data_IF_262041947087
#
_entry.id   IF_262041947087
#
_cell.length_a   1.000
_cell.length_b   1.000
_cell.length_c   1.000
_cell.angle_alpha   90.00
_cell.angle_beta   90.00
_cell.angle_gamma   90.00
#
_symmetry.space_group_name_H-M   'P 1'
#
loop_
_entity.id
_entity.type
_entity.pdbx_description
1 polymer ?
#
# COMPACT_ATOMS: atom_id res chain seq x y z
N UNK A 1 -1.55 25.88 -9.04
CA UNK A 1 -1.18 24.76 -9.44
C UNK A 1 -1.81 24.99 -11.02
N UNK A 2 -0.42 24.60 -11.94
CA UNK A 2 -0.53 24.77 -12.89
C UNK A 2 -1.97 24.32 -14.07
N UNK A 3 -2.06 24.68 -14.75
CA UNK A 3 -3.08 24.25 -15.62
C UNK A 3 -2.59 23.14 -16.87
N UNK A 4 -1.60 23.26 -16.92
CA UNK A 4 -0.85 22.66 -18.02
C UNK A 4 -0.75 20.93 -16.99
N UNK A 5 -0.23 20.62 -15.66
CA UNK A 5 -0.33 19.93 -15.09
C UNK A 5 -1.31 18.72 -14.42
N UNK A 6 -2.35 19.76 -14.56
CA UNK A 6 -3.72 18.98 -14.46
C UNK A 6 -3.94 18.64 -15.76
N UNK A 7 -3.78 19.01 -16.78
CA UNK A 7 -4.02 18.64 -18.38
C UNK A 7 -3.19 17.07 -18.50
N UNK A 8 -2.33 17.45 -17.79
CA UNK A 8 -1.13 16.40 -18.51
C UNK A 8 -1.42 14.93 -17.71
N UNK A 9 -1.94 15.15 -16.05
CA UNK A 9 -2.28 14.01 -15.28
C UNK A 9 -3.75 13.65 -16.00
N UNK A 10 -4.56 14.49 -16.39
CA UNK A 10 -6.05 13.73 -16.69
C UNK A 10 -5.68 13.05 -17.94
N UNK A 11 -4.83 14.00 -18.99
CA UNK A 11 -4.93 13.19 -19.90
C UNK A 11 -3.95 11.92 -19.89
N UNK A 12 -3.33 11.79 -18.96
CA UNK A 12 -2.47 9.83 -18.76
C UNK A 12 -3.44 9.32 -17.98
N UNK A 13 -4.29 9.63 -17.20
CA UNK A 13 -5.47 9.08 -16.65
C UNK A 13 -6.85 8.67 -17.38
N UNK A 14 -7.01 9.26 -18.81
CA UNK A 14 -8.07 9.31 -19.40
C UNK A 14 -7.66 8.65 -20.31
N UNK A 15 -6.09 8.13 -20.72
CA UNK A 15 -5.40 7.95 -21.44
C UNK A 15 -5.49 8.25 -22.88
N UNK A 16 -5.52 10.11 -23.54
CA UNK A 16 -6.14 10.49 -24.09
C UNK A 16 -5.76 10.68 -25.54
N UNK A 17 -4.65 10.34 -25.45
CA UNK A 17 -3.43 10.16 -26.45
C UNK A 17 -2.91 8.82 -26.71
N UNK A 18 -3.48 7.93 -26.05
CA UNK A 18 -3.13 6.65 -26.01
C UNK A 18 -3.58 6.10 -27.60
N UNK A 19 -2.73 5.38 -28.05
CA UNK A 19 -2.98 4.67 -29.61
C UNK A 19 -3.54 3.06 -29.28
N UNK A 20 -5.19 3.28 -29.36
CA UNK A 20 -5.63 1.96 -28.76
C UNK A 20 -6.00 0.76 -30.30
N UNK A 21 -5.54 1.45 -31.34
CA UNK A 21 -5.48 0.82 -32.53
C UNK A 21 -3.73 0.19 -33.03
N UNK A 22 -2.96 -0.24 -32.13
CA UNK A 22 -1.89 0.06 -32.02
C UNK A 22 -1.71 -1.83 -32.38
N UNK A 23 -1.11 -2.06 -33.22
CA UNK A 23 -1.31 -3.74 -33.43
C UNK A 23 -0.20 -4.52 -32.33
N UNK A 24 0.66 -3.76 -32.16
CA UNK A 24 1.25 -4.93 -30.86
C UNK A 24 1.07 -4.26 -29.64
N UNK A 25 -0.37 -4.41 -29.54
CA UNK A 25 -0.88 -4.07 -28.58
C UNK A 25 -0.71 -5.24 -27.24
N UNK A 26 -0.15 -5.36 -25.93
CA UNK A 26 -0.23 -6.32 -24.44
C UNK A 26 -0.95 -5.64 -23.63
N UNK A 27 -0.70 -6.34 -22.63
CA UNK A 27 -1.20 -6.39 -20.95
C UNK A 27 -0.55 -5.49 -20.24
N UNK A 28 0.67 -5.36 -20.66
CA UNK A 28 1.88 -4.43 -20.00
C UNK A 28 2.03 -3.33 -20.28
N UNK A 29 2.07 -3.50 -21.87
CA UNK A 29 1.77 -1.75 -21.98
C UNK A 29 0.14 -1.06 -21.73
N UNK A 30 -0.91 -1.26 -21.84
CA UNK A 30 -2.00 -1.28 -21.63
C UNK A 30 -1.96 -1.27 -19.57
N UNK A 31 -0.91 -1.71 -18.98
CA UNK A 31 -1.05 -1.56 -17.50
C UNK A 31 0.02 -1.75 -17.04
N UNK A 32 1.06 -1.31 -17.49
CA UNK A 32 2.59 -0.85 -16.69
C UNK A 32 2.72 -0.81 -15.06
N UNK A 33 1.64 -0.54 -14.66
CA UNK A 33 1.48 -0.56 -13.12
C UNK A 33 1.53 -1.67 -12.84
N UNK A 34 1.21 -2.98 -13.32
CA UNK A 34 0.61 -4.11 -12.71
C UNK A 34 2.11 -4.69 -12.52
N UNK A 35 3.19 -4.51 -13.66
CA UNK A 35 4.47 -4.98 -13.25
C UNK A 35 5.24 -4.60 -11.98
N UNK A 36 5.43 -2.89 -11.70
CA UNK A 36 5.42 -2.14 -10.62
C UNK A 36 4.75 -2.96 -9.27
N UNK A 37 3.82 -3.24 -9.30
CA UNK A 37 3.11 -3.57 -8.06
C UNK A 37 3.64 -5.17 -7.70
N UNK A 38 3.33 -5.68 -8.83
CA UNK A 38 3.82 -7.41 -8.61
C UNK A 38 5.00 -7.61 -8.12
N UNK A 39 5.97 -7.03 -8.21
CA UNK A 39 7.96 -7.03 -8.19
C UNK A 39 7.95 -7.07 -6.71
N UNK A 40 7.45 -6.15 -6.45
CA UNK A 40 7.71 -6.22 -4.95
C UNK A 40 7.14 -7.37 -3.88
N UNK A 41 5.81 -7.95 -4.41
CA UNK A 41 5.86 -8.84 -3.66
C UNK A 41 6.32 -10.39 -4.05
N UNK A 42 7.23 -10.04 -4.75
CA UNK A 42 8.09 -11.52 -4.82
C UNK A 42 8.10 -12.08 -6.78
N UNK A 43 7.45 -11.64 -7.46
CA UNK A 43 6.98 -11.81 -8.60
C UNK A 43 7.78 -11.00 -9.60
N UNK A 44 8.73 -11.85 -9.82
CA UNK A 44 9.78 -11.30 -11.06
C UNK A 44 9.67 -12.22 -12.34
N UNK A 45 9.68 -11.14 -13.48
CA UNK A 45 9.27 -11.68 -15.16
C UNK A 45 10.29 -11.90 -15.79
N UNK A 46 11.32 -11.59 -15.39
CA UNK A 46 12.95 -11.67 -16.72
C UNK A 46 13.88 -12.37 -15.38
N UNK A 47 13.82 -12.95 -14.14
CA UNK A 47 14.58 -13.46 -13.10
C UNK A 47 14.11 -14.25 -12.60
N UNK A 48 13.04 -15.70 -12.88
CA UNK A 48 12.16 -15.83 -12.03
C UNK A 48 12.74 -17.13 -11.02
N UNK A 49 14.30 -16.83 -10.88
CA UNK A 49 14.71 -18.18 -9.81
C UNK A 49 15.86 -17.17 -8.57
N UNK A 50 15.81 -15.96 -8.88
CA UNK A 50 16.90 -14.70 -8.19
C UNK A 50 15.99 -15.08 -6.38
N UNK A 51 17.09 -15.45 -5.90
CA UNK A 51 16.29 -15.13 -4.00
C UNK A 51 16.37 -13.71 -3.79
N UNK A 52 16.67 -12.59 -4.59
CA UNK A 52 16.66 -11.52 -4.11
C UNK A 52 14.97 -10.85 -3.98
N UNK A 53 14.09 -11.70 -4.87
CA UNK A 53 12.87 -11.30 -4.82
C UNK A 53 12.24 -11.67 -3.41
N UNK A 54 12.71 -12.54 -2.44
CA UNK A 54 12.68 -12.92 -1.26
C UNK A 54 12.43 -11.75 -0.55
N UNK A 55 13.51 -10.67 -0.71
CA UNK A 55 14.11 -9.90 0.79
C UNK A 55 13.38 -9.36 1.13
N UNK A 56 12.61 -8.76 0.13
CA UNK A 56 10.99 -7.53 0.49
C UNK A 56 10.21 -8.24 0.98
N UNK A 57 9.06 -9.17 0.58
CA UNK A 57 8.54 -10.09 1.37
C UNK A 57 8.45 -10.45 2.69
N UNK A 58 10.34 -11.05 3.10
CA UNK A 58 10.93 -11.60 3.93
C UNK A 58 10.61 -10.18 5.10
N UNK A 59 11.27 -9.16 4.98
CA UNK A 59 11.42 -8.08 5.86
C UNK A 59 9.93 -7.53 5.92
N UNK A 60 8.80 -7.38 4.68
CA UNK A 60 7.99 -7.02 5.12
C UNK A 60 6.92 -7.50 6.19
N UNK A 61 6.72 -9.28 5.78
CA UNK A 61 6.34 -10.29 6.67
C UNK A 61 6.96 -10.39 8.32
N UNK A 62 8.22 -9.90 8.36
CA UNK A 62 8.96 -10.16 9.58
C UNK A 62 8.69 -9.06 10.20
N UNK A 63 8.09 -7.32 9.72
CA UNK A 63 7.98 -6.25 10.25
C UNK A 63 6.64 -6.24 10.86
N UNK A 64 5.66 -6.78 9.77
CA UNK A 64 4.44 -7.04 10.11
C UNK A 64 3.82 -7.93 11.28
N UNK A 65 4.45 -9.02 11.13
CA UNK A 65 4.31 -9.98 12.76
C UNK A 65 4.88 -9.53 14.13
N UNK A 66 5.85 -8.35 13.81
CA UNK A 66 6.61 -7.82 15.22
C UNK A 66 5.41 -6.89 15.79
N UNK A 67 5.13 -6.18 14.45
CA UNK A 67 3.67 -4.97 15.12
C UNK A 67 2.94 -5.61 15.37
N UNK A 68 2.24 -7.05 15.02
CA UNK A 68 1.02 -7.46 15.24
C UNK A 68 1.17 -8.15 16.64
N UNK A 69 2.30 -8.69 16.79
CA UNK A 69 2.79 -8.92 18.89
C UNK A 69 2.68 -7.79 19.12
N UNK A 70 2.74 -6.65 19.04
CA UNK A 70 2.82 -5.47 20.16
C UNK A 70 1.55 -4.91 20.00
N UNK A 71 0.77 -4.95 18.96
CA UNK A 71 -0.69 -4.34 19.03
C UNK A 71 -1.44 -5.83 19.63
N UNK A 72 -1.00 -6.74 19.81
CA UNK A 72 -1.64 -7.74 20.77
C UNK A 72 -1.94 -7.40 22.17
N UNK A 73 -0.36 -6.97 22.56
CA UNK A 73 0.07 -6.83 23.77
C UNK A 73 -0.51 -5.89 24.42
N UNK A 74 -0.55 -4.91 23.40
CA UNK A 74 -1.22 -3.19 23.64
C UNK A 74 -2.55 -3.61 23.59
N UNK A 75 -3.70 -4.18 22.50
CA UNK A 75 -4.92 -4.96 23.14
C UNK A 75 -5.17 -5.29 24.35
N UNK A 76 -4.47 -6.16 24.91
CA UNK A 76 -4.11 -6.67 26.36
C UNK A 76 -4.02 -5.98 27.48
N UNK A 77 -3.32 -5.02 27.13
CA UNK A 77 -3.23 -3.74 28.30
C UNK A 77 -4.50 -2.90 28.49
N UNK A 78 -5.10 -2.02 27.32
CA UNK A 78 -6.15 -1.95 27.15
C UNK A 78 -7.12 -2.16 27.99
N UNK A 79 -7.10 -3.86 27.40
CA UNK A 79 -8.44 -4.26 28.10
C UNK A 79 -8.16 -4.26 30.00
N UNK A 80 -7.24 -4.46 30.51
CA UNK A 80 -6.89 -4.73 31.87
C UNK A 80 -6.99 -3.23 32.04
N UNK A 81 -6.59 -2.43 31.99
CA UNK A 81 -6.55 -0.88 32.59
C UNK A 81 -8.11 -0.64 31.95
N UNK A 82 -9.27 -1.07 31.51
CA UNK A 82 -10.33 -0.57 30.99
C UNK A 82 -10.14 1.07 30.29
N UNK A 83 -9.66 1.34 29.33
CA UNK A 83 -9.11 1.66 28.49
C UNK A 83 -9.66 0.87 27.33
N UNK A 84 -10.87 1.06 26.86
CA UNK A 84 -11.65 0.30 25.65
C UNK A 84 -11.10 1.23 24.42
N UNK A 85 -11.68 2.56 24.50
CA UNK A 85 -11.06 3.60 23.38
C UNK A 85 -9.62 2.91 23.04
N UNK A 86 -8.75 2.87 23.55
CA UNK A 86 -7.07 2.33 23.22
C UNK A 86 -7.35 1.00 22.62
N UNK A 87 -8.36 0.07 23.50
CA UNK A 87 -8.26 -1.55 23.16
C UNK A 87 -8.47 -1.62 21.62
N UNK A 88 -9.76 -0.63 21.63
CA UNK A 88 -10.30 -1.14 19.76
C UNK A 88 -9.56 -0.41 19.15
N UNK A 89 -9.13 0.56 18.79
CA UNK A 89 -7.98 1.38 18.34
C UNK A 89 -6.53 0.39 17.73
N UNK A 90 -5.85 -0.37 19.19
CA UNK A 90 -4.59 -1.13 18.67
C UNK A 90 -6.04 -2.38 18.17
N UNK A 91 -6.67 -3.00 18.10
CA UNK A 91 -7.60 -3.63 17.82
C UNK A 91 -7.85 -3.70 16.51
N UNK A 92 -8.27 -2.62 15.47
CA UNK A 92 -8.30 -2.30 14.30
C UNK A 92 -6.96 -2.19 13.52
N UNK A 93 -5.86 -1.64 14.64
CA UNK A 93 -4.73 -2.04 14.01
C UNK A 93 -4.03 -3.28 13.38
N UNK A 94 -4.09 -4.40 14.46
CA UNK A 94 -3.71 -5.77 14.60
C UNK A 94 -4.61 -6.38 13.43
N UNK A 95 -5.75 -5.75 12.69
CA UNK A 95 -6.47 -6.49 11.98
C UNK A 95 -5.91 -6.11 10.67
N UNK A 96 -5.76 -4.31 10.06
CA UNK A 96 -4.88 -4.80 9.23
C UNK A 96 -3.60 -4.58 8.90
N UNK A 97 -2.72 -4.53 10.03
CA UNK A 97 -1.49 -5.51 9.81
C UNK A 97 -2.02 -7.11 9.86
N UNK A 98 -2.39 -7.52 9.86
CA UNK A 98 -3.07 -9.27 9.84
C UNK A 98 -2.82 -9.52 8.82
N UNK A 99 -3.65 -8.34 7.40
CA UNK A 99 -3.83 -8.28 6.09
C UNK A 99 -2.62 -8.78 5.43
N UNK A 100 -1.61 -8.05 5.90
CA UNK A 100 -0.06 -7.84 5.37
C UNK A 100 0.51 -9.11 4.74
N UNK A 101 1.16 -10.06 6.01
CA UNK A 101 1.17 -11.35 5.99
C UNK A 101 0.57 -12.82 5.34
N UNK A 102 -0.90 -12.43 5.38
CA UNK A 102 -1.89 -12.95 4.47
C UNK A 102 -1.29 -13.20 3.29
N UNK A 103 -1.65 -12.12 2.45
CA UNK A 103 -1.52 -11.38 1.26
C UNK A 103 0.09 -12.01 0.46
N UNK A 104 1.25 -11.52 1.16
CA UNK A 104 2.11 -11.91 0.79
C UNK A 104 2.43 -13.40 0.79
N UNK A 105 2.17 -14.03 1.70
CA UNK A 105 1.73 -15.99 1.84
C UNK A 105 1.28 -15.90 0.49
N UNK A 106 -0.39 -15.76 0.45
CA UNK A 106 -1.27 -16.06 -0.62
C UNK A 106 -0.07 -15.74 -2.36
N UNK A 107 0.82 -15.04 -2.29
CA UNK A 107 0.80 -14.53 -3.38
C UNK A 107 2.35 -15.84 -4.05
N UNK A 108 3.32 -15.57 -2.67
CA UNK A 108 4.10 -16.67 -2.34
C UNK A 108 3.96 -17.52 -2.88
N UNK A 109 3.30 -18.65 -1.90
CA UNK A 109 2.68 -20.10 -2.43
C UNK A 109 1.73 -20.08 -3.84
N UNK A 110 1.00 -19.22 -3.97
CA UNK A 110 -0.06 -19.23 -5.04
C UNK A 110 0.85 -19.19 -6.32
N UNK A 111 2.33 -18.63 -6.24
CA UNK A 111 3.52 -18.09 -7.66
C UNK A 111 3.10 -18.41 -9.28
N UNK A 112 3.25 -19.17 -9.48
CA UNK A 112 2.58 -19.74 -10.51
C UNK A 112 1.51 -19.79 -10.78
N UNK A 113 0.19 -19.71 -9.95
CA UNK A 113 -1.04 -19.72 -11.04
C UNK A 113 -0.99 -18.39 -11.09
N UNK A 114 -0.39 -17.51 -9.76
CA UNK A 114 -0.40 -15.98 -10.76
C UNK A 114 0.21 -15.50 -12.07
N UNK A 115 1.44 -15.76 -12.25
CA UNK A 115 1.99 -16.17 -13.43
C UNK A 115 1.23 -16.23 -14.46
N UNK A 116 0.68 -17.62 -14.48
CA UNK A 116 -0.51 -18.45 -15.01
C UNK A 116 -1.56 -17.23 -15.58
N UNK A 117 -2.29 -16.97 -14.64
CA UNK A 117 -3.27 -15.72 -14.65
C UNK A 117 -2.78 -14.86 -15.37
N UNK A 118 -1.66 -13.98 -15.02
CA UNK A 118 -1.51 -13.04 -16.00
C UNK A 118 -0.54 -13.47 -17.34
N UNK A 119 -0.41 -14.44 -17.75
CA UNK A 119 0.19 -14.86 -19.03
C UNK A 119 -1.36 -15.16 -19.80
N UNK A 120 -2.21 -16.11 -19.33
CA UNK A 120 -3.35 -15.89 -19.94
C UNK A 120 -4.33 -14.49 -20.24
N UNK A 121 -4.12 -13.40 -18.78
CA UNK A 121 -4.29 -12.42 -19.15
C UNK A 121 -4.23 -11.88 -20.50
N UNK A 122 -2.67 -11.98 -20.83
CA UNK A 122 -2.31 -11.19 -21.73
C UNK A 122 -2.24 -11.78 -22.95
N UNK A 123 -2.35 -13.28 -23.29
CA UNK A 123 -3.08 -13.90 -24.18
C UNK A 123 -4.55 -13.51 -24.96
N UNK A 124 -5.27 -13.23 -23.82
CA UNK A 124 -6.63 -13.13 -24.21
C UNK A 124 -6.88 -11.69 -24.39
N UNK A 125 -6.12 -10.72 -23.75
CA UNK A 125 -5.96 -9.28 -24.41
C UNK A 125 -5.38 -9.38 -25.69
N UNK A 126 -4.38 -10.26 -26.00
CA UNK A 126 -3.28 -9.77 -27.76
C UNK A 126 -4.54 -10.73 -28.58
N UNK A 127 -5.60 -11.79 -27.99
CA UNK A 127 -6.47 -12.03 -29.16
C UNK A 127 -7.82 -11.22 -29.29
N UNK A 128 -8.22 -10.53 -27.95
CA UNK A 128 -9.43 -9.78 -28.28
C UNK A 128 -8.86 -8.55 -29.21
N UNK A 129 -7.39 -8.08 -28.93
CA UNK A 129 -7.21 -6.95 -29.63
C UNK A 129 -7.20 -7.20 -31.44
N UNK A 130 -7.05 -8.38 -31.63
CA UNK A 130 -7.08 -8.95 -33.32
C UNK A 130 -8.94 -9.11 -33.97
N UNK A 131 -9.63 -9.41 -32.71
CA UNK A 131 -10.78 -9.54 -33.58
C UNK A 131 -11.07 -8.26 -34.04
N UNK A 132 -12.43 -7.89 -34.61
CA UNK A 132 -13.10 -7.20 -34.88
C UNK A 132 -13.63 -6.18 -33.72
N UNK A 133 -13.40 -4.85 -34.96
CA UNK A 133 -13.00 -3.38 -34.09
C UNK A 133 -14.51 -3.12 -32.75
N UNK A 134 -15.28 -3.74 -33.76
CA UNK A 134 -17.14 -4.07 -32.07
C UNK A 134 -16.54 -4.83 -31.16
N UNK A 135 -15.59 -5.66 -31.11
CA UNK A 135 -15.16 -6.43 -29.77
C UNK A 135 -13.98 -5.98 -28.99
N UNK A 136 -13.28 -5.07 -29.59
CA UNK A 136 -11.83 -4.45 -29.04
C UNK A 136 -12.31 -3.27 -28.43
N UNK A 137 -13.28 -2.81 -29.57
CA UNK A 137 -13.69 -0.89 -28.51
C UNK A 137 -14.51 -1.15 -26.92
N UNK A 138 -15.21 -2.12 -26.94
CA UNK A 138 -16.15 -2.38 -25.92
C UNK A 138 -14.91 -2.63 -24.43
N UNK A 139 -14.00 -3.77 -25.17
CA UNK A 139 -12.82 -4.47 -24.15
C UNK A 139 -12.60 -3.68 -23.77
N UNK A 140 -11.66 -2.58 -24.93
CA UNK A 140 -10.78 -1.37 -24.88
C UNK A 140 -11.72 -0.52 -23.37
N UNK A 141 -12.64 -0.20 -23.68
CA UNK A 141 -13.55 0.40 -23.00
C UNK A 141 -13.92 -0.08 -21.31
N UNK A 142 -13.66 -1.24 -21.07
CA UNK A 142 -13.72 -2.03 -19.81
C UNK A 142 -12.56 -1.94 -19.48
N UNK A 143 -11.24 -1.82 -20.00
CA UNK A 143 -9.51 -2.16 -19.30
C UNK A 143 -9.53 -0.54 -19.39
N UNK A 144 -9.99 0.39 -19.82
CA UNK A 144 -9.92 2.09 -19.46
C UNK A 144 -10.62 2.04 -18.35
N UNK A 145 -11.81 1.83 -17.70
CA UNK A 145 -12.37 1.65 -16.49
C UNK A 145 -11.67 1.21 -15.32
N UNK A 146 -11.10 -0.10 -15.82
CA UNK A 146 -10.24 -0.77 -14.96
C UNK A 146 -9.20 -0.04 -14.47
N UNK A 147 -8.67 1.10 -15.08
CA UNK A 147 -6.96 1.08 -14.74
C UNK A 147 -7.65 2.99 -14.32
N UNK A 148 -8.69 3.48 -14.82
CA UNK A 148 -9.34 4.70 -13.78
C UNK A 148 -9.69 4.13 -11.91
N UNK A 149 -10.44 3.42 -11.85
CA UNK A 149 -10.97 2.83 -10.71
C UNK A 149 -9.12 2.37 -9.85
N UNK A 150 -8.50 1.75 -10.73
CA UNK A 150 -6.98 1.53 -9.97
C UNK A 150 -5.91 3.00 -9.38
N UNK A 151 -6.79 3.80 -10.47
CA UNK A 151 -5.86 5.07 -9.66
C UNK A 151 -6.71 6.00 -8.82
N UNK A 152 -7.89 5.35 -8.70
CA UNK A 152 -8.30 6.25 -7.73
C UNK A 152 -8.86 5.25 -6.45
N UNK A 153 -7.87 4.36 -6.72
CA UNK A 153 -7.95 3.29 -4.97
C UNK A 153 -6.52 3.51 -4.93
N UNK A 154 -5.38 4.00 -5.81
CA UNK A 154 -4.14 4.15 -5.35
C UNK A 154 -4.05 5.61 -4.61
N UNK A 155 -4.43 6.49 -5.26
CA UNK A 155 -5.08 7.86 -4.86
C UNK A 155 -5.42 7.92 -3.42
N UNK A 156 -6.88 7.14 -2.99
CA UNK A 156 -7.61 6.71 -2.01
C UNK A 156 -6.41 6.32 -0.82
N UNK A 157 -5.75 5.29 -0.98
CA UNK A 157 -4.95 4.69 0.10
C UNK A 157 -3.65 5.72 -0.03
N UNK A 158 -3.15 6.36 -1.00
CA UNK A 158 -2.21 7.40 -0.27
C UNK A 158 -2.67 8.74 0.13
N UNK A 159 -3.67 9.52 0.21
CA UNK A 159 -4.27 10.20 0.97
C UNK A 159 -4.53 10.07 2.71
N UNK A 160 -4.74 8.18 2.79
CA UNK A 160 -4.96 7.46 3.94
C UNK A 160 -3.68 7.96 4.54
N UNK A 161 -2.65 7.19 3.99
CA UNK A 161 -0.87 7.53 4.69
C UNK A 161 -1.03 8.85 4.66
N UNK A 162 -1.19 9.98 3.93
CA UNK A 162 -1.03 11.44 3.95
C UNK A 162 -1.62 12.06 5.42
N UNK A 163 -2.87 11.21 5.89
CA UNK A 163 -3.24 11.91 6.70
C UNK A 163 -3.19 11.33 8.15
N UNK A 164 -2.08 10.19 8.18
CA UNK A 164 -1.69 10.01 9.40
C UNK A 164 -0.40 10.59 9.36
N UNK A 165 0.64 10.91 8.33
CA UNK A 165 1.43 11.62 8.12
C UNK A 165 1.17 13.04 8.49
N UNK A 166 -0.11 13.78 8.56
CA UNK A 166 -0.13 15.29 8.89
C UNK A 166 -1.09 15.47 10.53
N UNK A 167 -0.99 14.27 10.38
CA UNK A 167 -1.68 14.53 12.08
C UNK A 167 -0.49 13.68 12.84
N UNK A 168 0.20 13.71 12.69
CA UNK A 168 1.62 12.99 13.64
C UNK A 168 2.54 14.39 13.32
N UNK A 169 2.94 14.99 12.19
CA UNK A 169 3.97 15.91 11.72
C UNK A 169 3.45 16.92 12.21
N UNK A 170 1.93 17.78 12.35
CA UNK A 170 1.26 18.96 12.51
C UNK A 170 1.62 19.18 14.37
N UNK A 171 1.10 17.91 14.70
CA UNK A 171 0.98 18.73 15.92
C UNK A 171 2.90 18.55 16.52
N UNK A 172 4.17 17.88 16.27
CA UNK A 172 5.25 18.14 16.62
C UNK A 172 5.89 19.66 15.64
N UNK A 173 5.40 19.89 14.60
CA UNK A 173 6.23 21.30 14.25
C UNK A 173 5.51 22.43 15.47
N UNK A 174 3.63 22.13 15.76
CA UNK A 174 3.26 22.97 17.09
C UNK A 174 4.02 22.91 17.70
N UNK A 175 4.49 22.10 18.43
CA UNK A 175 5.59 21.54 20.13
C UNK A 175 6.78 21.95 19.53
N UNK A 176 7.72 22.06 18.69
CA UNK A 176 8.77 22.77 18.21
C UNK A 176 8.77 24.25 18.04
N UNK A 177 7.85 24.43 17.46
CA UNK A 177 7.76 26.18 17.32
C UNK A 177 7.00 26.70 18.69
N UNK A 178 6.22 26.29 19.09
CA UNK A 178 5.37 26.76 20.04
C UNK A 178 5.12 26.85 21.48
N UNK A 179 5.42 25.28 21.80
CA UNK A 179 4.97 24.90 22.83
C UNK A 179 6.22 25.29 23.88
N UNK A 180 5.83 26.20 25.08
CA UNK A 180 6.70 26.57 26.05
C UNK A 180 6.93 25.35 27.24
N UNK A 181 7.58 25.48 27.90
CA UNK A 181 8.05 24.19 28.78
C UNK A 181 7.01 23.73 30.01
N UNK A 182 6.27 24.64 30.65
CA UNK A 182 4.66 23.84 31.35
C UNK A 182 3.94 23.78 30.50
N UNK A 183 4.07 23.76 28.77
CA UNK A 183 2.96 22.24 28.64
C UNK A 183 3.30 21.20 28.74
N UNK A 184 2.68 20.12 29.26
CA UNK A 184 3.05 18.96 29.84
C UNK A 184 2.44 18.40 28.30
N UNK A 185 3.27 18.26 27.06
CA UNK A 185 2.47 17.77 26.00
C UNK A 185 3.22 16.68 25.60
N UNK A 186 2.85 15.28 25.51
CA UNK A 186 3.43 14.02 24.91
C UNK A 186 3.78 14.21 23.47
N UNK A 187 4.55 13.73 23.10
CA UNK A 187 4.35 13.88 21.10
C UNK A 187 4.12 12.69 20.50
N UNK A 188 3.18 13.01 19.70
CA UNK A 188 1.88 12.12 18.79
C UNK A 188 2.87 10.79 17.81
N UNK A 189 2.74 9.96 18.22
CA UNK A 189 2.87 8.85 17.47
C UNK A 189 1.72 8.54 16.15
N UNK A 190 1.97 7.70 14.96
CA UNK A 190 0.95 7.75 14.52
C UNK A 190 -0.15 6.96 14.51
N UNK A 191 0.27 5.79 15.66
CA UNK A 191 -0.11 4.19 16.27
C UNK A 191 0.06 4.92 17.87
N UNK A 192 -1.10 4.48 18.30
CA UNK A 192 -0.85 4.66 19.93
C UNK A 192 -0.23 3.40 20.11
N UNK A 193 0.48 3.92 21.43
CA UNK A 193 1.48 2.38 21.64
C UNK A 193 1.97 2.86 23.24
N UNK A 194 2.37 1.45 23.90
CA UNK A 194 2.51 0.92 25.23
C UNK A 194 3.59 0.25 25.05
N UNK A 195 4.66 0.65 26.43
CA UNK A 195 5.55 -0.33 26.31
C UNK A 195 5.40 -1.01 28.50
N UNK A 196 5.52 -2.21 28.77
CA UNK A 196 6.01 -2.06 29.89
C UNK A 196 6.88 -1.62 30.86
N UNK A 197 6.40 -0.49 31.81
CA UNK A 197 7.51 -0.20 32.58
C UNK A 197 8.69 1.00 31.60
N UNK A 198 8.13 1.39 30.48
CA UNK A 198 8.88 2.32 30.11
C UNK A 198 7.74 3.45 29.10
N UNK A 199 8.21 4.32 28.30
CA UNK A 199 8.13 5.28 27.97
C UNK A 199 8.16 4.77 26.33
N UNK A 200 7.07 4.58 25.27
CA UNK A 200 7.65 5.14 24.05
C UNK A 200 7.59 6.34 23.16
N UNK A 201 7.31 7.02 24.30
CA UNK A 201 7.34 8.33 23.75
C UNK A 201 8.83 9.31 24.03
N UNK A 202 9.42 8.73 25.15
CA UNK A 202 10.58 9.24 25.47
C UNK A 202 11.75 9.16 23.60
N UNK A 203 12.59 9.39 24.24
CA UNK A 203 14.01 9.40 23.12
C UNK A 203 14.83 8.51 23.90
N UNK A 204 15.21 7.28 23.21
CA UNK A 204 15.34 6.94 21.97
C UNK A 204 14.31 6.09 21.44
N UNK A 205 13.63 5.69 22.05
CA UNK A 205 12.37 4.71 22.17
C UNK A 205 10.79 5.63 20.49
N UNK A 206 11.38 7.04 20.91
CA UNK A 206 9.76 7.91 20.31
C UNK A 206 10.90 7.72 18.73
N UNK A 207 11.90 7.72 18.45
CA UNK A 207 12.07 7.79 17.05
C UNK A 207 12.29 6.51 16.37
N UNK A 208 12.50 5.63 16.85
CA UNK A 208 12.31 4.03 16.47
C UNK A 208 10.82 3.69 16.29
N UNK A 209 10.14 4.14 16.76
CA UNK A 209 8.86 3.86 17.11
C UNK A 209 8.29 4.45 15.53
N UNK A 210 8.32 5.97 15.83
CA UNK A 210 8.06 6.48 14.47
C UNK A 210 8.87 6.18 13.45
N UNK A 211 9.99 5.70 13.04
CA UNK A 211 10.41 4.93 12.10
C UNK A 211 9.63 3.57 11.93
N UNK A 212 9.55 2.78 12.50
CA UNK A 212 8.67 1.76 12.47
C UNK A 212 7.27 2.07 11.89
N UNK A 213 6.78 3.18 12.65
CA UNK A 213 5.41 3.40 11.92
C UNK A 213 5.29 3.93 10.50
N UNK A 214 6.34 4.90 10.15
CA UNK A 214 6.17 4.95 8.20
C UNK A 214 6.61 4.04 7.86
N UNK A 215 7.13 3.35 8.67
CA UNK A 215 7.51 1.84 7.22
C UNK A 215 5.85 0.96 7.45
N UNK A 216 5.24 1.19 8.03
CA UNK A 216 3.61 0.25 8.01
C UNK A 216 3.09 1.01 6.94
N UNK A 217 2.96 2.44 7.25
CA UNK A 217 2.45 2.91 6.32
C UNK A 217 2.40 2.61 5.14
N UNK A 218 3.98 2.43 4.65
CA UNK A 218 4.36 2.51 2.92
C UNK A 218 3.88 1.32 2.88
N UNK A 219 4.26 0.06 3.74
CA UNK A 219 3.79 -1.88 3.31
C UNK A 219 2.52 -1.55 2.95
N UNK A 220 1.39 -0.57 3.94
CA UNK A 220 -0.09 -0.50 3.87
C UNK A 220 -0.01 -0.57 2.03
N UNK A 221 0.24 0.53 2.00
CA UNK A 221 0.26 0.93 0.71
C UNK A 221 0.38 -0.11 -0.32
N UNK A 222 1.53 -0.57 -0.31
CA UNK A 222 2.19 -1.62 -1.34
C UNK A 222 1.13 -2.79 -0.76
N UNK A 223 0.66 -3.81 -0.19
CA UNK A 223 -0.09 -4.75 0.27
C UNK A 223 -0.94 -4.10 -0.23
N UNK A 224 -2.24 -2.87 -0.10
CA UNK A 224 -3.71 -2.72 -0.62
C UNK A 224 -3.04 -1.77 -1.75
N UNK A 225 -2.44 -0.75 -2.44
CA UNK A 225 -2.62 -1.13 -3.65
C UNK A 225 -2.53 -2.40 -4.84
N UNK A 226 -1.69 -3.21 -4.48
CA UNK A 226 -1.66 -4.25 -5.25
C UNK A 226 -2.99 -5.46 -5.47
N UNK A 227 -3.51 -5.21 -4.11
CA UNK A 227 -4.67 -6.02 -4.15
C UNK A 227 -6.24 -5.74 -5.01
N UNK A 228 -6.05 -5.03 -5.92
CA UNK A 228 -7.07 -4.40 -6.48
C UNK A 228 -6.70 -5.09 -8.15
N UNK A 229 -5.64 -5.29 -8.21
CA UNK A 229 -5.17 -5.41 -9.80
C UNK A 229 -5.07 -6.90 -9.73
N UNK A 230 -5.09 -7.72 -8.90
CA UNK A 230 -5.35 -9.35 -8.80
C UNK A 230 -6.62 -10.10 -8.42
#
# INVERSE_FOLDING_TARGET
>A
MDSRLFKAIKAFLMKENFDFTRPDMDLYIFHPQLRLFIAPMGIFFNNTNSLLRFVWPFLSVSLSITAIVLEMIFVYHGLMVKDYAFATECFCYFIMLGIIPLVYGCIIFNRSSVLELLEDMNKDFKLICKLDARYRDHFMKGQLLIWQLCFIWIWFTFVIVVMYCIMTMGPLLYLSLFATQDEHKVRPLMFPMWLPKDDPYRTPNYEIFLILQVNFCIMYIQTFAVYVYI
#
